data_IF_341225846810
#
_entry.id   IF_341225846810
#
_cell.length_a   1.000
_cell.length_b   1.000
_cell.length_c   1.000
_cell.angle_alpha   90.00
_cell.angle_beta   90.00
_cell.angle_gamma   90.00
#
_symmetry.space_group_name_H-M   'P 1'
#
loop_
_entity.id
_entity.type
_entity.pdbx_description
1 polymer ?
#
# COMPACT_ATOMS: atom_id res chain seq x y z
N UNK A 1 16.39 21.28 15.05
CA UNK A 1 16.81 20.17 14.53
C UNK A 1 15.99 20.21 13.41
N UNK A 2 16.46 20.27 12.04
CA UNK A 2 15.71 20.75 10.76
C UNK A 2 15.42 19.03 10.55
N UNK A 3 13.89 18.74 10.00
CA UNK A 3 13.19 17.26 10.08
C UNK A 3 14.10 17.49 8.57
N UNK A 4 14.21 16.01 8.16
CA UNK A 4 14.89 15.55 6.53
C UNK A 4 13.88 15.71 5.55
N UNK A 5 14.19 16.13 4.68
CA UNK A 5 12.91 16.01 3.76
C UNK A 5 12.29 15.24 3.30
N UNK A 6 11.13 15.46 3.32
CA UNK A 6 9.55 14.83 2.94
C UNK A 6 9.54 14.47 1.73
N UNK A 7 10.12 14.37 1.12
CA UNK A 7 10.48 13.85 -0.18
C UNK A 7 12.22 14.41 -0.38
N UNK A 8 13.02 13.51 -0.89
CA UNK A 8 14.83 13.94 -0.93
C UNK A 8 15.03 15.04 -1.60
N UNK A 9 15.84 15.89 -1.81
CA UNK A 9 15.81 17.03 -1.72
C UNK A 9 16.66 17.14 -3.35
N UNK A 10 16.29 17.08 -4.43
CA UNK A 10 17.17 17.50 -5.59
C UNK A 10 16.86 16.87 -7.14
N UNK A 11 15.68 16.74 -6.94
CA UNK A 11 15.11 16.31 -8.37
C UNK A 11 14.73 17.76 -9.19
N UNK A 12 15.96 18.05 -10.45
CA UNK A 12 15.41 18.84 -11.38
C UNK A 12 14.70 18.22 -12.38
N UNK A 13 13.44 18.20 -12.67
CA UNK A 13 13.11 17.80 -13.84
C UNK A 13 13.49 18.66 -15.12
N UNK A 14 14.15 17.91 -16.05
CA UNK A 14 14.02 18.70 -17.38
C UNK A 14 13.08 18.46 -17.88
N UNK A 15 12.15 19.98 -18.08
CA UNK A 15 10.88 20.25 -18.96
C UNK A 15 11.41 20.17 -20.10
N UNK A 16 11.03 18.97 -21.05
CA UNK A 16 11.67 18.98 -22.39
C UNK A 16 10.65 19.93 -23.36
N UNK A 17 11.46 21.01 -22.91
CA UNK A 17 11.08 22.04 -24.39
C UNK A 17 11.70 21.43 -25.73
N UNK A 18 10.65 21.33 -26.74
CA UNK A 18 11.45 21.09 -28.16
C UNK A 18 11.90 22.12 -28.38
N UNK A 19 13.22 22.20 -28.68
CA UNK A 19 13.72 22.72 -29.61
C UNK A 19 14.64 22.47 -30.50
N UNK A 20 15.17 21.89 -31.52
CA UNK A 20 15.80 21.16 -32.42
C UNK A 20 17.24 20.97 -32.47
N UNK A 21 17.31 20.01 -33.04
CA UNK A 21 18.80 19.63 -34.12
C UNK A 21 20.12 19.62 -32.33
N UNK A 22 21.09 18.53 -32.99
CA UNK A 22 21.45 17.26 -33.33
C UNK A 22 22.68 16.66 -32.50
N UNK A 23 22.61 15.54 -32.88
CA UNK A 23 23.90 14.37 -32.56
C UNK A 23 24.72 14.67 -31.46
N UNK A 24 24.05 13.82 -30.05
CA UNK A 24 25.09 13.14 -28.98
C UNK A 24 24.44 12.21 -28.71
N UNK A 25 23.16 11.58 -28.55
CA UNK A 25 21.91 11.15 -27.82
C UNK A 25 22.16 10.06 -26.98
N UNK A 26 23.09 9.37 -27.18
CA UNK A 26 23.43 8.09 -26.62
C UNK A 26 23.89 7.31 -25.76
N UNK A 27 25.59 8.81 -25.16
CA UNK A 27 25.64 8.44 -23.88
C UNK A 27 25.27 9.25 -22.49
N UNK A 28 24.86 10.17 -23.03
CA UNK A 28 24.35 11.19 -21.89
C UNK A 28 22.97 10.70 -21.25
N UNK A 29 22.09 9.75 -21.65
CA UNK A 29 20.93 9.16 -21.43
C UNK A 29 21.85 8.07 -20.04
N UNK A 30 22.64 7.35 -20.16
CA UNK A 30 22.95 6.20 -19.56
C UNK A 30 23.76 6.51 -18.33
N UNK A 31 24.35 8.01 -18.42
CA UNK A 31 24.97 8.42 -17.40
C UNK A 31 24.04 9.11 -16.22
N UNK A 32 22.94 9.81 -16.68
CA UNK A 32 21.83 10.40 -16.11
C UNK A 32 20.86 9.39 -15.11
N UNK A 33 20.64 8.20 -15.63
CA UNK A 33 20.47 6.84 -15.42
C UNK A 33 20.97 6.03 -14.27
N UNK A 34 22.47 6.58 -14.86
CA UNK A 34 23.39 5.69 -13.26
C UNK A 34 23.20 6.46 -12.08
N UNK A 35 23.52 7.79 -12.10
CA UNK A 35 23.12 8.74 -11.07
C UNK A 35 22.06 8.84 -10.65
N UNK A 36 20.94 8.63 -11.14
CA UNK A 36 19.81 8.55 -10.78
C UNK A 36 19.21 7.39 -9.78
N UNK A 37 19.85 6.58 -9.82
CA UNK A 37 20.19 4.86 -9.31
C UNK A 37 20.82 5.28 -8.15
N UNK A 38 21.99 5.39 -8.29
CA UNK A 38 22.95 6.05 -7.12
C UNK A 38 22.53 7.10 -6.04
N UNK A 39 21.72 7.84 -6.51
CA UNK A 39 21.32 8.88 -5.51
C UNK A 39 20.11 8.13 -4.91
N UNK A 40 19.10 7.49 -6.22
CA UNK A 40 18.21 6.24 -4.99
C UNK A 40 18.35 5.54 -4.04
N UNK A 41 19.56 5.01 -4.09
CA UNK A 41 20.26 3.76 -3.77
C UNK A 41 20.66 4.65 -1.93
N UNK A 42 21.05 5.54 -1.97
CA UNK A 42 21.35 6.65 -0.72
C UNK A 42 20.25 7.05 0.11
N UNK A 43 19.28 7.71 -0.73
CA UNK A 43 18.06 7.50 -0.05
C UNK A 43 17.26 6.67 0.26
N UNK A 44 17.12 5.72 0.11
CA UNK A 44 16.68 4.05 0.88
C UNK A 44 17.80 4.05 1.80
N UNK A 45 19.02 4.15 1.70
CA UNK A 45 19.99 3.82 3.03
C UNK A 45 19.67 4.86 4.07
N UNK A 46 19.64 6.26 3.85
CA UNK A 46 18.75 7.28 4.14
C UNK A 46 17.75 7.22 5.31
N UNK A 47 16.87 6.48 4.78
CA UNK A 47 15.56 5.65 4.92
C UNK A 47 15.71 4.53 6.15
N UNK A 48 16.99 4.37 6.56
CA UNK A 48 16.74 3.08 7.61
C UNK A 48 16.85 1.84 6.73
N UNK A 49 16.52 1.59 5.33
CA UNK A 49 16.29 -0.08 4.85
C UNK A 49 17.97 -0.33 4.17
N UNK A 50 17.99 -1.71 5.14
CA UNK A 50 19.26 -2.68 4.98
C UNK A 50 19.22 -2.81 3.38
N UNK A 51 20.36 -2.68 2.46
CA UNK A 51 20.78 -3.45 1.03
C UNK A 51 20.36 -4.78 0.85
N UNK A 52 20.74 -5.71 1.79
CA UNK A 52 20.81 -7.03 2.16
C UNK A 52 19.13 -7.54 2.35
N UNK A 53 18.02 -6.40 2.57
CA UNK A 53 16.69 -7.23 2.76
C UNK A 53 15.91 -6.90 1.44
N UNK A 54 14.91 -7.77 0.83
CA UNK A 54 14.05 -7.53 -0.08
C UNK A 54 13.39 -6.58 0.00
N UNK A 55 12.92 -5.77 1.08
CA UNK A 55 12.30 -4.38 1.56
C UNK A 55 12.93 -2.90 0.67
N UNK A 56 14.58 -3.45 0.52
CA UNK A 56 14.84 -2.21 -0.17
C UNK A 56 14.85 -2.54 -1.56
N UNK A 57 15.04 -3.25 -2.29
CA UNK A 57 14.69 -3.58 -3.47
C UNK A 57 13.41 -3.09 -4.02
N UNK A 58 12.39 -3.28 -3.48
CA UNK A 58 10.93 -2.31 -3.25
C UNK A 58 10.66 -0.83 -3.10
N UNK A 59 11.45 -0.80 -2.01
CA UNK A 59 12.18 0.36 -1.96
C UNK A 59 12.90 1.46 -2.97
N UNK A 60 13.51 0.80 -3.19
CA UNK A 60 14.36 1.58 -4.74
C UNK A 60 13.75 1.54 -5.99
N UNK A 61 12.84 0.05 -6.03
CA UNK A 61 11.66 0.68 -7.08
C UNK A 61 10.90 1.45 -7.08
N UNK A 62 10.10 1.62 -5.66
CA UNK A 62 9.19 2.79 -5.49
C UNK A 62 9.84 4.03 -5.52
N UNK A 63 10.85 5.02 -5.14
CA UNK A 63 11.61 5.86 -5.29
C UNK A 63 11.82 6.04 -7.10
N UNK A 64 12.51 5.22 -7.87
CA UNK A 64 13.05 5.29 -9.04
C UNK A 64 11.41 5.48 -9.87
N UNK A 65 10.80 4.39 -10.01
CA UNK A 65 9.34 3.93 -10.67
C UNK A 65 8.63 5.20 -10.60
N UNK A 66 8.24 6.31 -8.94
CA UNK A 66 7.37 7.00 -8.89
C UNK A 66 7.66 8.56 -9.01
N UNK A 67 7.00 9.07 -9.75
CA UNK A 67 7.57 10.47 -10.38
C UNK A 67 7.21 11.33 -8.78
N UNK A 68 7.85 12.84 -8.31
CA UNK A 68 7.82 13.21 -7.46
C UNK A 68 6.24 14.13 -7.13
N UNK A 69 5.27 14.23 -8.37
CA UNK A 69 4.44 15.00 -8.28
C UNK A 69 3.41 13.80 -7.58
N UNK A 70 3.57 12.94 -8.43
CA UNK A 70 2.60 11.27 -8.20
C UNK A 70 2.96 10.55 -6.58
N UNK A 71 4.19 11.18 -6.10
CA UNK A 71 4.21 10.93 -4.84
C UNK A 71 3.53 11.73 -3.78
N UNK A 72 3.56 12.91 -3.91
CA UNK A 72 2.87 14.01 -3.39
C UNK A 72 1.52 13.99 -3.52
N UNK A 73 0.84 13.21 -4.59
CA UNK A 73 -0.66 13.22 -4.18
C UNK A 73 -1.14 11.87 -3.50
N UNK A 74 -0.28 10.76 -3.61
CA UNK A 74 -0.52 9.76 -2.83
C UNK A 74 -0.43 10.06 -1.67
N UNK A 75 0.32 11.20 -1.10
CA UNK A 75 0.52 11.70 0.54
C UNK A 75 -0.52 12.34 0.60
N UNK A 76 -1.45 13.22 -0.36
CA UNK A 76 -2.47 13.92 -0.11
C UNK A 76 -3.70 12.85 -0.12
N UNK A 77 -4.02 11.65 -0.98
CA UNK A 77 -4.76 10.52 -0.44
C UNK A 77 -4.89 10.16 0.99
N UNK A 78 -3.67 9.89 1.41
CA UNK A 78 -3.02 8.97 2.90
C UNK A 78 -3.88 10.50 4.12
N UNK A 79 -3.21 11.86 3.85
CA UNK A 79 -3.70 12.73 4.57
C UNK A 79 -5.31 13.11 4.49
N UNK A 80 -5.99 12.90 3.52
CA UNK A 80 -7.68 13.07 3.52
C UNK A 80 -7.96 11.52 4.53
N UNK A 81 -7.34 10.67 4.79
CA UNK A 81 -7.45 9.41 5.46
C UNK A 81 -7.11 10.15 7.15
N UNK A 82 -6.67 11.12 7.07
CA UNK A 82 -6.35 11.46 8.38
C UNK A 82 -5.02 11.30 9.30
N UNK A 83 -4.01 10.51 8.14
CA UNK A 83 -2.42 10.37 8.50
C UNK A 83 -1.84 11.43 8.42
N UNK A 84 -0.81 11.80 9.43
CA UNK A 84 0.68 12.32 9.74
C UNK A 84 1.60 11.87 8.30
N UNK A 85 2.20 13.17 7.78
CA UNK A 85 3.59 12.93 7.57
C UNK A 85 4.68 11.79 8.11
N UNK A 86 4.16 11.62 9.47
CA UNK A 86 5.15 10.48 9.89
C UNK A 86 4.43 9.14 10.34
N UNK A 87 3.43 8.97 10.18
CA UNK A 87 2.49 7.68 9.98
C UNK A 87 2.54 7.25 8.42
N UNK A 88 2.61 8.31 7.17
CA UNK A 88 2.86 7.78 5.99
C UNK A 88 3.75 7.23 5.64
N UNK A 89 5.07 7.75 6.44
CA UNK A 89 6.55 7.43 6.11
C UNK A 89 6.80 5.99 6.73
N UNK A 90 6.30 5.98 7.71
CA UNK A 90 6.05 4.80 9.21
C UNK A 90 5.77 3.57 8.12
N UNK A 91 4.82 3.81 7.40
CA UNK A 91 3.76 2.98 6.61
C UNK A 91 4.69 2.26 5.33
N UNK A 92 5.69 3.44 4.60
CA UNK A 92 6.47 3.19 3.58
C UNK A 92 7.69 1.94 4.33
N UNK A 93 8.42 2.93 5.49
CA UNK A 93 9.46 1.80 6.43
C UNK A 93 8.75 0.52 6.28
N UNK A 94 7.67 0.55 7.17
CA UNK A 94 7.09 -1.29 7.02
C UNK A 94 6.75 -1.94 5.98
N UNK A 95 6.27 -1.17 5.00
CA UNK A 95 6.19 -1.97 3.30
C UNK A 95 5.92 -0.69 2.43
N UNK A 96 6.91 -1.17 1.66
CA UNK A 96 7.07 0.31 0.81
C UNK A 96 6.28 0.22 -1.10
N UNK A 97 5.77 -1.21 -0.82
CA UNK A 97 4.80 -1.41 -2.14
C UNK A 97 3.49 -1.01 -1.53
N UNK A 98 3.49 -0.02 -0.53
CA UNK A 98 1.86 1.08 -0.73
C UNK A 98 2.02 2.34 -1.18
N UNK A 99 3.09 2.47 -1.30
CA UNK A 99 3.21 3.42 -2.38
C UNK A 99 3.29 2.74 -4.17
N UNK A 100 3.56 1.69 -4.44
CA UNK A 100 3.05 1.42 -5.45
C UNK A 100 2.04 1.18 -6.03
N UNK A 101 1.00 1.26 -4.97
CA UNK A 101 -0.81 0.89 -5.51
C UNK A 101 -1.15 2.35 -6.14
N UNK A 102 -2.19 2.22 -7.03
CA UNK A 102 -2.92 3.15 -7.73
C UNK A 102 -3.54 4.04 -6.49
N UNK A 103 -3.87 5.31 -6.69
CA UNK A 103 -4.47 6.26 -5.36
C UNK A 103 -5.95 5.77 -5.46
N UNK A 104 -6.41 5.31 -6.75
CA UNK A 104 -8.00 4.54 -6.37
C UNK A 104 -7.80 3.16 -5.69
N UNK A 105 -6.90 2.44 -5.69
CA UNK A 105 -6.83 1.22 -5.11
C UNK A 105 -6.54 1.72 -3.37
N UNK A 106 -5.86 2.39 -3.16
CA UNK A 106 -5.66 3.60 -1.84
C UNK A 106 -7.23 3.58 -1.29
N UNK A 107 -7.70 4.59 -2.25
CA UNK A 107 -8.49 5.00 -1.33
C UNK A 107 -9.79 3.84 -1.41
N UNK A 108 -9.86 3.28 -2.19
CA UNK A 108 -11.24 2.31 -1.77
C UNK A 108 -10.88 1.33 -1.15
N UNK A 109 -10.04 0.87 -0.54
CA UNK A 109 -9.42 -0.23 0.49
C UNK A 109 -9.51 1.12 1.97
N UNK A 110 -9.21 1.89 1.61
CA UNK A 110 -9.49 3.01 2.93
C UNK A 110 -11.01 2.99 3.30
N UNK A 111 -11.47 3.51 2.16
CA UNK A 111 -13.21 3.56 2.32
C UNK A 111 -13.81 2.30 2.71
N UNK A 112 -13.66 1.33 2.61
CA UNK A 112 -13.87 -0.27 3.16
C UNK A 112 -13.75 -0.24 4.45
N UNK A 113 -12.09 -0.31 4.67
CA UNK A 113 -11.96 -0.08 6.08
C UNK A 113 -12.33 0.70 7.31
N UNK A 114 -12.17 1.92 6.61
CA UNK A 114 -12.59 3.04 7.85
C UNK A 114 -14.16 3.48 7.80
N UNK A 115 -15.09 3.33 6.57
CA UNK A 115 -16.32 3.43 6.45
C UNK A 115 -17.00 2.91 6.80
N UNK A 116 -16.48 1.88 5.70
CA UNK A 116 -18.07 0.43 5.84
C UNK A 116 -17.43 -0.70 7.20
N UNK A 117 -16.27 -0.88 6.86
CA UNK A 117 -16.11 -1.77 8.52
C UNK A 117 -15.71 -0.96 10.04
N UNK A 118 -15.52 0.33 9.38
CA UNK A 118 -15.33 1.13 11.17
C UNK A 118 -13.87 0.90 11.35
N UNK A 119 -12.90 0.57 10.76
CA UNK A 119 -11.27 0.49 11.39
C UNK A 119 -11.09 1.75 11.92
N UNK A 120 -10.48 1.98 13.35
CA UNK A 120 -9.58 3.86 12.87
C UNK A 120 -8.70 3.21 11.82
N UNK A 121 -8.67 5.24 11.22
CA UNK A 121 -8.02 5.05 10.11
C UNK A 121 -6.29 5.11 10.71
N UNK A 122 -6.17 5.48 11.72
CA UNK A 122 -4.62 4.94 12.29
C UNK A 122 -4.15 3.78 12.61
N UNK A 123 -5.26 3.15 12.42
CA UNK A 123 -4.81 1.56 12.48
C UNK A 123 -3.81 1.20 11.17
N UNK A 124 -4.25 0.98 10.17
CA UNK A 124 -4.17 0.90 8.79
C UNK A 124 -2.42 1.62 8.83
N UNK A 125 -1.82 2.57 9.08
CA UNK A 125 -0.12 2.99 9.09
C UNK A 125 0.72 1.52 9.51
N UNK A 126 -0.13 1.12 11.23
CA UNK A 126 0.56 0.05 11.01
C UNK A 126 0.56 -1.27 10.83
N UNK A 127 -0.31 -1.01 9.72
CA UNK A 127 -0.73 -2.57 8.91
C UNK A 127 -0.69 -2.26 7.62
N UNK A 128 -0.15 -1.36 6.51
CA UNK A 128 -0.18 -0.72 5.41
C UNK A 128 -0.19 -2.08 3.85
N UNK A 129 -0.20 -3.77 4.64
CA UNK A 129 -0.41 -5.00 3.46
C UNK A 129 -1.83 -4.96 3.39
N UNK A 130 -2.54 -4.07 4.21
CA UNK A 130 -3.81 -3.96 3.90
C UNK A 130 -4.43 -4.01 2.58
N UNK A 131 -3.98 -2.72 2.43
CA UNK A 131 -4.20 -2.43 1.13
C UNK A 131 -3.49 -2.80 -0.01
N UNK A 132 -2.50 -3.74 -0.07
CA UNK A 132 -2.52 -4.63 -0.93
C UNK A 132 -3.15 -5.60 -1.50
N UNK A 133 -4.42 -6.17 -1.07
CA UNK A 133 -5.10 -7.23 -0.82
C UNK A 133 -6.29 -6.67 -2.01
N UNK A 134 -6.89 -7.90 -2.71
CA UNK A 134 -7.89 -7.38 -3.77
C UNK A 134 -9.02 -6.71 -2.72
N UNK A 135 -9.66 -5.56 -3.33
CA UNK A 135 -10.94 -5.52 -2.35
C UNK A 135 -12.26 -6.31 -2.92
N UNK A 136 -12.78 -6.91 -3.87
CA UNK A 136 -13.56 -7.84 -4.13
C UNK A 136 -13.56 -8.88 -3.57
N UNK A 137 -11.74 -9.45 -4.30
CA UNK A 137 -11.93 -10.97 -4.05
C UNK A 137 -11.31 -11.50 -2.83
N UNK A 138 -11.01 -10.78 -1.94
CA UNK A 138 -10.26 -11.24 -0.70
C UNK A 138 -11.07 -10.03 0.44
N UNK A 139 -11.24 -8.76 0.48
CA UNK A 139 -11.14 -7.90 1.60
C UNK A 139 -12.83 -7.84 1.56
N UNK A 140 -13.43 -7.82 1.05
CA UNK A 140 -14.97 -7.51 0.88
C UNK A 140 -15.47 -8.93 1.15
N UNK A 141 -15.09 -10.62 0.75
CA UNK A 141 -15.90 -11.67 1.28
C UNK A 141 -15.84 -11.97 2.61
N UNK A 142 -14.38 -12.05 2.60
CA UNK A 142 -14.11 -12.00 4.25
C UNK A 142 -14.47 -10.93 5.55
N UNK A 143 -14.58 -10.51 4.90
CA UNK A 143 -15.59 -9.02 6.11
C UNK A 143 -16.56 -9.07 5.92
N UNK A 144 -17.22 -9.70 5.24
CA UNK A 144 -19.02 -9.63 5.21
C UNK A 144 -18.93 -10.91 6.04
N UNK A 145 -18.66 -12.33 6.05
CA UNK A 145 -18.62 -13.40 7.04
C UNK A 145 -18.31 -13.20 8.23
N UNK A 146 -17.75 -11.88 8.67
CA UNK A 146 -16.87 -12.13 9.92
C UNK A 146 -18.24 -10.99 10.39
N UNK A 147 -18.55 -9.75 9.56
CA UNK A 147 -19.53 -8.79 9.68
C UNK A 147 -20.81 -9.96 10.10
N UNK A 148 -21.32 -10.92 9.66
CA UNK A 148 -22.49 -12.06 9.79
C UNK A 148 -22.15 -12.72 11.22
N UNK A 149 -21.05 -13.19 11.26
CA UNK A 149 -20.84 -13.83 12.92
C UNK A 149 -20.70 -13.18 13.72
N UNK A 150 -20.55 -12.02 13.80
CA UNK A 150 -20.46 -10.86 14.73
C UNK A 150 -21.97 -10.83 15.33
N UNK A 151 -22.60 -10.43 14.21
CA UNK A 151 -24.47 -10.18 14.45
C UNK A 151 -24.99 -11.50 15.15
N UNK A 152 -24.68 -12.41 14.94
CA UNK A 152 -25.57 -13.15 15.67
C UNK A 152 -24.53 -13.74 16.54
N UNK A 153 -23.67 -13.01 17.14
CA UNK A 153 -23.20 -13.36 18.28
C UNK A 153 -22.08 -14.43 18.54
N UNK A 154 -21.51 -15.27 17.46
CA UNK A 154 -20.60 -16.50 17.03
C UNK A 154 -19.35 -15.88 17.33
N UNK A 155 -19.06 -14.69 17.13
CA UNK A 155 -18.09 -14.32 17.11
C UNK A 155 -17.71 -13.02 18.02
N UNK A 156 -17.02 -12.90 19.17
CA UNK A 156 -16.78 -11.12 20.08
C UNK A 156 -16.36 -10.35 18.90
N UNK A 157 -15.14 -10.89 18.61
CA UNK A 157 -14.53 -9.25 17.97
C UNK A 157 -13.41 -10.18 17.16
N UNK A 158 -12.47 -9.78 16.04
CA UNK A 158 -11.65 -9.69 15.35
C UNK A 158 -10.67 -9.16 14.82
N UNK A 159 -9.63 -9.66 14.24
CA UNK A 159 -8.57 -8.71 13.92
C UNK A 159 -8.01 -8.94 12.48
N UNK A 160 -8.47 -7.74 11.83
CA UNK A 160 -8.64 -7.46 10.40
C UNK A 160 -7.18 -7.57 9.55
N UNK A 161 -5.88 -7.39 10.34
CA UNK A 161 -5.08 -7.37 9.37
C UNK A 161 -4.65 -9.32 9.92
N UNK A 162 -4.93 -10.05 10.82
CA UNK A 162 -4.78 -11.51 11.31
C UNK A 162 -5.49 -12.52 10.13
N UNK A 163 -6.88 -11.80 9.81
CA UNK A 163 -7.70 -12.31 8.54
C UNK A 163 -7.52 -12.05 7.45
N UNK A 164 -6.87 -11.02 7.11
CA UNK A 164 -6.46 -11.12 5.26
C UNK A 164 -5.31 -11.80 5.22
N UNK A 165 -3.97 -12.05 6.35
CA UNK A 165 -2.84 -12.29 6.36
C UNK A 165 -3.21 -14.16 5.81
N UNK A 166 -4.06 -14.95 6.77
CA UNK A 166 -4.30 -16.01 6.41
C UNK A 166 -4.91 -16.58 5.48
N UNK A 167 -4.41 -18.06 5.20
CA UNK A 167 -4.89 -18.22 4.08
C UNK A 167 -6.33 -18.87 3.24
N UNK A 168 -6.78 -19.02 2.71
CA UNK A 168 -8.04 -19.10 2.43
C UNK A 168 -8.50 -20.25 2.75
N UNK A 169 -7.83 -21.49 2.80
CA UNK A 169 -8.04 -22.97 3.74
C UNK A 169 -8.12 -22.43 5.46
N UNK A 170 -7.10 -21.63 5.33
CA UNK A 170 -7.17 -21.25 6.89
C UNK A 170 -8.41 -20.39 7.46
N UNK A 171 -8.28 -19.37 6.19
CA UNK A 171 -9.91 -18.67 6.92
C UNK A 171 -11.43 -19.26 6.76
N UNK A 172 -11.42 -20.32 5.64
CA UNK A 172 -12.69 -21.10 5.76
C UNK A 172 -12.92 -22.16 7.06
N UNK A 173 -11.55 -22.82 7.49
CA UNK A 173 -11.64 -23.75 8.76
C UNK A 173 -12.06 -22.94 9.80
N UNK A 174 -11.60 -21.45 10.05
CA UNK A 174 -11.90 -21.05 11.29
C UNK A 174 -13.27 -20.10 11.30
N UNK A 175 -13.32 -19.76 9.97
CA UNK A 175 -14.55 -18.79 10.00
C UNK A 175 -15.84 -19.03 9.19
N UNK A 176 -15.82 -20.54 8.56
CA UNK A 176 -17.19 -20.74 8.04
C UNK A 176 -17.48 -22.44 8.37
N UNK A 177 -16.59 -23.32 8.18
CA UNK A 177 -16.73 -24.77 8.33
C UNK A 177 -17.15 -25.18 9.86
N UNK A 178 -16.77 -24.33 10.50
CA UNK A 178 -16.96 -24.55 12.43
C UNK A 178 -18.41 -24.37 13.11
N UNK A 179 -19.38 -23.31 12.19
CA UNK A 179 -20.59 -23.20 12.53
C UNK A 179 -21.75 -24.00 11.88
N UNK A 180 -21.18 -24.59 10.76
CA UNK A 180 -22.08 -26.13 10.25
C UNK A 180 -23.25 -25.42 9.47
N UNK A 181 -23.34 -23.94 9.11
CA UNK A 181 -24.55 -23.18 8.25
C UNK A 181 -23.89 -22.91 7.31
N UNK A 182 -25.05 -23.46 5.99
CA UNK A 182 -24.71 -23.25 4.75
C UNK A 182 -24.24 -21.65 4.28
N UNK A 183 -24.93 -21.15 5.47
CA UNK A 183 -25.63 -19.72 5.08
C UNK A 183 -23.62 -19.36 4.86
N UNK A 184 -22.68 -19.17 5.40
CA UNK A 184 -21.48 -18.16 5.42
C UNK A 184 -20.46 -19.02 4.34
N UNK A 185 -20.94 -20.32 3.85
CA UNK A 185 -20.40 -20.72 2.56
C UNK A 185 -20.61 -19.58 1.36
N UNK A 186 -21.97 -19.55 1.62
CA UNK A 186 -22.67 -18.94 0.54
C UNK A 186 -22.44 -17.70 0.23
N UNK A 187 -22.23 -17.22 1.50
CA UNK A 187 -21.91 -15.49 1.53
C UNK A 187 -21.00 -15.01 1.20
N UNK A 188 -19.77 -15.81 1.31
CA UNK A 188 -18.27 -15.49 0.66
C UNK A 188 -18.67 -16.06 -0.44
N UNK A 189 -18.96 -17.24 -1.01
CA UNK A 189 -18.55 -17.00 -3.10
C UNK A 189 -19.50 -16.36 -3.46
N UNK A 190 -20.82 -15.77 -3.38
CA UNK A 190 -21.42 -15.04 -3.50
C UNK A 190 -20.65 -13.48 -3.22
N UNK A 191 -20.02 -12.91 -2.60
CA UNK A 191 -19.08 -11.85 -2.50
C UNK A 191 -17.81 -11.87 -3.00
N UNK A 192 -17.50 -13.08 -3.15
CA UNK A 192 -16.23 -13.35 -4.14
C UNK A 192 -16.44 -13.19 -5.90
N UNK A 193 -17.72 -12.99 -6.39
CA UNK A 193 -18.48 -12.71 -7.61
C UNK A 193 -18.31 -11.26 -7.91
N UNK A 194 -18.41 -10.30 -6.82
CA UNK A 194 -18.83 -8.70 -6.97
C UNK A 194 -17.94 -8.21 -8.01
#
# INVERSE_FOLDING_TARGET
>A
MEKPPIWPPGRKIRSCRHAENEENGSNECSLADQDNNERATEEVQKLGFNPLQQLFLVALQALIQISKSTWERKFNVFKQWGWSDEDIVSAFEKYPRCMLFSEHKISENMDFFVNTMGCKSSYIPNHPVLLSYSLKKRIIPRCSVLKALLSEGLIEKFNVNSIMVCTEKVFLQRFVTPFEDPYFLKLYEEKQTL
#
